data_IF_290787704962
#
_entry.id   IF_290787704962
#
_cell.length_a   1.000
_cell.length_b   1.000
_cell.length_c   1.000
_cell.angle_alpha   90.00
_cell.angle_beta   90.00
_cell.angle_gamma   90.00
#
_symmetry.space_group_name_H-M   'P 1'
#
loop_
_entity.id
_entity.type
_entity.pdbx_description
1 polymer ?
#
# COMPACT_ATOMS: atom_id res chain seq x y z
N UNK A 1 -20.40 34.51 -5.95
CA UNK A 1 -20.04 33.96 -4.69
C UNK A 1 -20.65 32.03 -4.77
N UNK A 2 -19.83 30.94 -5.17
CA UNK A 2 -20.11 29.56 -4.94
C UNK A 2 -19.00 29.09 -4.52
N UNK A 3 -19.19 28.55 -3.39
CA UNK A 3 -17.95 27.58 -2.51
C UNK A 3 -18.55 26.60 -2.15
N UNK A 4 -18.73 25.69 -3.33
CA UNK A 4 -19.44 24.64 -3.23
C UNK A 4 -18.80 23.49 -4.88
N UNK A 5 -17.93 22.88 -4.50
CA UNK A 5 -17.83 21.07 -3.83
C UNK A 5 -16.33 20.91 -3.61
N UNK A 6 -16.01 20.54 -2.33
CA UNK A 6 -14.67 20.06 -2.22
C UNK A 6 -14.36 19.39 -0.77
N UNK A 7 -15.71 17.97 -0.80
CA UNK A 7 -15.95 17.06 -0.01
C UNK A 7 -15.01 16.10 -0.72
N UNK A 8 -13.62 16.10 -1.06
CA UNK A 8 -12.99 15.30 -1.13
C UNK A 8 -13.03 13.46 -0.28
N UNK A 9 -14.12 13.42 -0.60
CA UNK A 9 -13.89 11.90 0.68
C UNK A 9 -13.08 11.66 0.82
N UNK A 10 -12.11 12.02 2.11
CA UNK A 10 -11.16 11.21 2.98
C UNK A 10 -11.25 9.96 3.20
N UNK A 11 -11.02 8.84 2.30
CA UNK A 11 -10.62 7.46 2.57
C UNK A 11 -10.25 7.14 4.34
N UNK A 12 -11.01 6.69 4.66
CA UNK A 12 -10.26 6.42 5.81
C UNK A 12 -8.83 5.87 6.20
N UNK A 13 -7.73 6.10 5.85
CA UNK A 13 -6.83 5.56 5.86
C UNK A 13 -6.41 4.55 7.28
N UNK A 14 -6.35 3.34 6.99
CA UNK A 14 -5.82 2.93 8.49
C UNK A 14 -4.41 2.22 8.47
N UNK A 15 -3.49 2.54 9.38
CA UNK A 15 -2.08 2.29 9.69
C UNK A 15 -2.47 0.42 9.58
N UNK A 16 -1.56 -0.19 9.61
CA UNK A 16 -1.76 -1.46 9.90
C UNK A 16 -0.08 -1.67 10.24
N UNK A 17 0.00 -2.58 11.10
CA UNK A 17 1.55 -2.90 11.78
C UNK A 17 2.08 -4.30 11.55
N UNK A 18 2.64 -4.68 10.55
CA UNK A 18 2.81 -6.02 9.96
C UNK A 18 4.07 -6.30 10.47
N UNK A 19 4.38 -7.35 11.23
CA UNK A 19 5.62 -7.66 11.48
C UNK A 19 6.62 -8.54 10.75
N UNK A 20 7.56 -8.45 10.00
CA UNK A 20 8.28 -8.73 9.05
C UNK A 20 9.41 -8.87 9.80
N UNK A 21 10.01 -10.80 9.43
CA UNK A 21 11.49 -11.48 9.17
C UNK A 21 12.10 -10.25 9.46
N UNK A 22 13.55 -10.16 9.53
CA UNK A 22 15.00 -9.72 8.84
C UNK A 22 14.82 -9.90 7.56
N UNK A 23 14.77 -11.28 6.89
CA UNK A 23 14.80 -11.36 5.60
C UNK A 23 14.03 -10.31 4.71
N UNK A 24 12.48 -10.61 5.16
CA UNK A 24 11.38 -9.85 4.35
C UNK A 24 11.60 -8.27 4.32
N UNK A 25 12.05 -7.81 5.34
CA UNK A 25 12.43 -6.24 6.03
C UNK A 25 13.83 -5.58 4.59
N UNK A 26 14.85 -6.98 4.65
CA UNK A 26 15.70 -6.29 4.15
C UNK A 26 15.61 -6.25 2.36
N UNK A 27 14.38 -7.58 1.95
CA UNK A 27 14.07 -7.43 0.81
C UNK A 27 13.19 -6.09 0.39
N UNK A 28 12.48 -6.04 1.10
CA UNK A 28 11.63 -4.69 1.12
C UNK A 28 12.54 -3.52 0.55
N UNK A 29 13.58 -3.32 1.70
CA UNK A 29 14.32 -2.38 1.77
C UNK A 29 14.96 -2.08 0.26
N UNK A 30 15.58 -3.37 -0.46
CA UNK A 30 16.05 -3.48 -1.27
C UNK A 30 14.97 -3.00 -2.74
N UNK A 31 14.23 -3.56 -2.70
CA UNK A 31 13.01 -3.01 -3.74
C UNK A 31 12.90 -1.92 -3.80
N UNK A 32 12.39 -1.27 -2.35
CA UNK A 32 12.06 0.60 -2.19
C UNK A 32 12.97 1.43 -2.79
N UNK A 33 14.37 0.58 -2.57
CA UNK A 33 15.80 1.51 -3.19
C UNK A 33 16.05 1.44 -4.42
N UNK A 34 15.53 0.31 -5.08
CA UNK A 34 15.60 0.14 -6.44
C UNK A 34 14.31 0.74 -7.72
N UNK A 35 13.35 0.79 -6.41
CA UNK A 35 11.98 1.61 -7.34
C UNK A 35 12.31 3.30 -7.15
N UNK A 36 13.27 3.38 -6.29
CA UNK A 36 13.38 5.25 -5.56
C UNK A 36 11.99 5.60 -5.06
N UNK A 37 11.72 4.53 -4.17
CA UNK A 37 10.69 4.83 -3.30
C UNK A 37 10.55 4.42 -1.55
N UNK A 38 9.86 4.91 -1.14
CA UNK A 38 9.92 4.58 0.42
C UNK A 38 9.49 2.92 1.08
N UNK A 39 9.64 2.29 1.48
CA UNK A 39 9.57 0.76 2.13
C UNK A 39 7.99 0.73 2.10
N UNK A 40 7.31 1.86 3.26
CA UNK A 40 5.57 1.90 2.86
C UNK A 40 5.40 1.95 2.05
N UNK A 41 5.59 2.51 0.67
CA UNK A 41 4.88 2.47 -0.24
C UNK A 41 4.79 1.49 -1.16
N UNK A 42 6.17 1.42 -1.05
CA UNK A 42 6.13 0.00 -1.56
C UNK A 42 5.31 -1.31 -1.00
N UNK A 43 5.56 -1.18 -0.40
CA UNK A 43 4.51 -2.58 0.88
C UNK A 43 3.13 -2.31 0.83
N UNK A 44 2.46 -0.90 0.39
CA UNK A 44 1.43 -0.86 -0.11
C UNK A 44 0.98 -1.20 -1.53
N UNK A 45 1.62 -0.68 -2.11
CA UNK A 45 1.75 -1.35 -3.51
C UNK A 45 1.60 -2.78 -3.75
N UNK A 46 2.73 -3.67 -3.27
CA UNK A 46 2.62 -5.32 -2.64
C UNK A 46 1.70 -5.73 -2.28
N UNK A 47 0.65 -5.24 -1.41
CA UNK A 47 -0.62 -5.21 -0.69
C UNK A 47 -1.67 -4.75 -1.25
N UNK A 48 -2.01 -3.84 -2.29
CA UNK A 48 -2.77 -3.97 -3.30
C UNK A 48 -3.03 -4.75 -4.54
N UNK A 49 -1.62 -5.14 -5.03
CA UNK A 49 -1.69 -5.92 -6.18
C UNK A 49 -1.62 -7.63 -5.99
N UNK A 50 -1.11 -7.72 -4.73
CA UNK A 50 -2.17 -8.99 -3.95
C UNK A 50 -3.58 -9.38 -3.63
N UNK A 51 -3.73 -8.06 -3.46
CA UNK A 51 -5.48 -8.51 -2.90
C UNK A 51 -6.26 -8.51 -4.70
N UNK A 52 -6.23 -7.61 -5.69
CA UNK A 52 -6.31 -7.59 -6.79
C UNK A 52 -6.39 -9.16 -8.04
N UNK A 53 -5.08 -9.42 -7.18
CA UNK A 53 -4.86 -10.91 -7.87
C UNK A 53 -5.66 -12.11 -7.13
N UNK A 54 -5.90 -11.80 -5.31
CA UNK A 54 -6.96 -12.61 -4.56
C UNK A 54 -8.46 -12.16 -5.23
N UNK A 55 -9.00 -11.17 -5.70
CA UNK A 55 -10.11 -10.91 -5.93
C UNK A 55 -9.95 -11.76 -7.34
N UNK A 56 -9.75 -11.63 -8.44
CA UNK A 56 -9.02 -12.67 -9.71
C UNK A 56 -9.34 -13.76 -9.49
N UNK A 57 -8.84 -14.27 -8.76
CA UNK A 57 -8.99 -16.08 -8.46
C UNK A 57 -10.03 -16.65 -7.69
N UNK A 58 -11.12 -15.21 -7.08
CA UNK A 58 -11.97 -15.52 -6.36
C UNK A 58 -11.91 -16.09 -5.63
N UNK A 59 -10.79 -15.55 -4.70
CA UNK A 59 -10.26 -16.42 -2.91
C UNK A 59 -11.15 -15.06 -2.15
N UNK A 60 -11.25 -13.45 -2.85
CA UNK A 60 -12.05 -12.50 -2.13
C UNK A 60 -13.10 -12.01 -2.87
#
# INVERSE_FOLDING_TARGET
MSREDSRKSKESVRRLNVPLTDEESDKLKKLADAEDRSEGRTAQRLIREGLERAEAEGKI
#
